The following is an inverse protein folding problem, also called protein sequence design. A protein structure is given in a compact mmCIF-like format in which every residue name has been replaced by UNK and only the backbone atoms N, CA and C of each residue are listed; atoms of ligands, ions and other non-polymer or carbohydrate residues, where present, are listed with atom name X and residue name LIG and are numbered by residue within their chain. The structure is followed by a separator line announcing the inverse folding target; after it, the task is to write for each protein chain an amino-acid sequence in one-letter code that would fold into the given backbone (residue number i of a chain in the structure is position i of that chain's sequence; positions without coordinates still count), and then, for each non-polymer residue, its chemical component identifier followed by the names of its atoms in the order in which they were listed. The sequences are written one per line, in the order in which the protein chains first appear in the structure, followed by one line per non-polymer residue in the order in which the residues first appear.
data_IF_363191802575
#
_entry.id   IF_363191802575
#
_cell.length_a   1.000
_cell.length_b   1.000
_cell.length_c   1.000
_cell.angle_alpha   90.00
_cell.angle_beta   90.00
_cell.angle_gamma   90.00
#
_symmetry.space_group_name_H-M   'P 1'
#
loop_
_entity.id
_entity.type
_entity.pdbx_description
1 polymer ?
#
# COMPACT_ATOMS: atom_id res chain seq x y z
N UNK A 1 -4.10 28.81 -28.15
CA UNK A 1 -2.97 27.79 -27.57
C UNK A 1 -3.84 26.85 -26.51
N UNK A 2 -4.56 25.63 -26.68
CA UNK A 2 -5.00 25.15 -25.79
C UNK A 2 -4.70 24.05 -25.50
N UNK A 3 -3.91 23.28 -24.78
CA UNK A 3 -3.57 22.16 -24.37
C UNK A 3 -4.29 21.35 -22.95
N UNK A 4 -5.24 20.86 -23.64
CA UNK A 4 -6.46 19.89 -23.34
C UNK A 4 -5.71 18.73 -22.16
N UNK A 5 -5.71 18.75 -21.16
CA UNK A 5 -5.86 18.25 -19.61
C UNK A 5 -6.44 17.04 -20.03
N UNK A 6 -5.81 16.16 -20.79
CA UNK A 6 -6.82 14.61 -20.75
C UNK A 6 -6.40 14.06 -19.48
N UNK A 7 -8.19 13.90 -19.82
CA UNK A 7 -9.11 12.72 -19.07
C UNK A 7 -8.45 11.51 -19.09
N UNK A 8 -7.67 10.95 -18.24
CA UNK A 8 -8.06 9.91 -18.34
C UNK A 8 -9.02 8.88 -17.33
N UNK A 9 -9.79 8.99 -18.17
CA UNK A 9 -11.22 8.08 -18.47
C UNK A 9 -10.77 6.31 -18.22
N UNK A 10 -10.33 5.59 -17.41
CA UNK A 10 -10.50 4.39 -17.28
C UNK A 10 -10.00 3.61 -15.85
N UNK A 11 -11.52 4.34 -14.92
CA UNK A 11 -11.36 3.93 -13.85
C UNK A 11 -12.34 2.72 -13.98
N UNK A 12 -11.80 1.61 -14.41
CA UNK A 12 -12.84 0.14 -14.75
C UNK A 12 -13.20 -0.47 -13.68
N UNK A 13 -14.27 -0.05 -13.31
CA UNK A 13 -14.99 -1.08 -11.92
C UNK A 13 -15.23 -2.58 -11.89
N UNK A 14 -14.41 -2.74 -10.92
CA UNK A 14 -14.45 -4.18 -10.32
C UNK A 14 -13.88 -3.80 -9.04
N UNK A 15 -14.97 -3.53 -8.25
CA UNK A 15 -15.38 -4.97 -7.42
C UNK A 15 -16.63 -4.60 -6.26
N UNK A 16 -17.98 -5.16 -6.78
CA UNK A 16 -18.73 -5.69 -5.99
C UNK A 16 -17.86 -6.67 -4.90
N UNK A 17 -17.84 -6.14 -3.86
CA UNK A 17 -17.17 -6.73 -2.50
C UNK A 17 -16.34 -5.63 -1.59
N UNK A 18 -16.75 -5.85 -0.21
CA UNK A 18 -16.05 -4.72 0.16
C UNK A 18 -14.95 -4.39 0.90
N UNK A 19 -14.45 -3.40 -0.26
CA UNK A 19 -12.96 -3.20 -0.89
C UNK A 19 -12.86 -1.70 0.01
N UNK A 20 -11.92 -1.56 0.92
CA UNK A 20 -12.22 0.20 2.05
C UNK A 20 -11.73 1.31 0.69
N UNK A 21 -12.79 2.05 0.91
CA UNK A 21 -12.18 3.06 -0.30
C UNK A 21 -11.09 3.70 0.04
N UNK A 22 -10.23 3.22 -1.42
CA UNK A 22 -8.78 4.04 -1.02
C UNK A 22 -8.24 4.73 -1.83
N UNK A 23 -7.36 5.79 -1.68
CA UNK A 23 -6.49 6.61 -2.86
C UNK A 23 -5.67 5.64 -3.49
N UNK A 24 -5.53 6.28 -4.66
CA UNK A 24 -4.22 5.98 -5.52
C UNK A 24 -2.94 6.17 -4.73
N UNK A 25 -1.74 5.45 -4.73
CA UNK A 25 -0.73 5.55 -4.15
C UNK A 25 0.18 6.74 -4.58
N UNK A 26 -0.15 7.36 -5.79
CA UNK A 26 0.57 8.62 -6.36
C UNK A 26 0.03 9.76 -5.62
N UNK A 27 -1.19 9.64 -5.17
CA UNK A 27 -1.88 10.56 -4.61
C UNK A 27 -1.63 11.04 -2.70
N UNK A 28 -1.22 10.00 -2.19
CA UNK A 28 -0.72 9.89 -1.17
C UNK A 28 0.44 11.35 -0.42
N UNK A 29 -0.43 11.73 0.30
CA UNK A 29 0.51 13.09 0.88
C UNK A 29 0.49 12.21 2.39
N UNK A 30 2.36 12.86 2.14
CA UNK A 30 2.98 12.51 3.69
C UNK A 30 1.98 12.90 5.22
N UNK A 31 2.11 12.47 6.29
CA UNK A 31 1.52 12.76 7.40
C UNK A 31 -0.10 13.01 7.33
N UNK A 32 -0.60 12.41 6.37
CA UNK A 32 -2.34 12.33 6.49
C UNK A 32 -2.38 10.80 6.54
N UNK A 33 -3.79 10.83 7.26
CA UNK A 33 -4.03 9.34 7.38
C UNK A 33 -5.08 8.95 6.30
N UNK A 34 -4.17 7.93 5.64
CA UNK A 34 -4.87 7.39 4.31
C UNK A 34 -5.07 5.98 3.99
N UNK A 35 -5.73 5.47 3.22
CA UNK A 35 -6.36 4.15 3.17
C UNK A 35 -6.03 3.62 1.26
N UNK A 36 -5.09 2.79 1.04
CA UNK A 36 -4.53 2.44 0.26
C UNK A 36 -4.70 1.03 -0.46
N UNK A 37 -4.87 0.85 -1.50
CA UNK A 37 -4.83 -0.76 -2.01
C UNK A 37 -3.59 -1.50 -3.28
N UNK A 38 -3.30 -2.24 -3.35
CA UNK A 38 -2.58 -2.81 -3.74
C UNK A 38 -2.10 -4.45 -3.78
N UNK A 39 -1.03 -4.62 -4.56
CA UNK A 39 -0.09 -5.94 -4.70
C UNK A 39 1.08 -6.01 -4.22
N UNK A 40 0.91 -6.82 -3.02
CA UNK A 40 2.55 -7.40 -2.48
C UNK A 40 2.92 -7.67 -3.13
N UNK A 41 4.46 -6.69 -3.72
CA UNK A 41 5.28 -7.30 -4.76
C UNK A 41 6.86 -8.02 -4.00
N UNK A 42 7.24 -7.17 -2.73
CA UNK A 42 8.49 -7.65 -2.30
C UNK A 42 7.98 -7.50 -0.74
N UNK A 43 8.83 -8.80 -0.50
CA UNK A 43 8.54 -8.60 1.45
C UNK A 43 10.52 -8.64 1.94
N UNK A 44 10.61 -8.20 3.07
CA UNK A 44 12.46 -7.99 3.13
C UNK A 44 11.98 -8.05 5.26
N UNK A 45 12.61 -9.01 5.21
CA UNK A 45 13.31 -9.00 6.97
C UNK A 45 14.65 -7.25 7.54
N UNK A 46 13.63 -5.92 7.91
CA UNK A 46 14.62 -5.21 8.45
C UNK A 46 14.74 -5.22 9.61
N UNK A 47 15.72 -5.68 10.40
CA UNK A 47 16.06 -5.46 11.88
C UNK A 47 16.11 -3.92 12.13
N UNK A 48 15.47 -3.24 13.15
CA UNK A 48 15.59 -2.32 14.13
C UNK A 48 15.77 -2.42 15.33
N UNK A 49 16.76 -1.93 15.60
CA UNK A 49 17.41 -1.80 16.97
C UNK A 49 17.01 -3.05 17.56
N UNK A 50 17.93 -4.14 17.75
CA UNK A 50 18.14 -5.41 17.68
C UNK A 50 16.07 -6.33 17.64
N UNK A 51 15.40 -5.61 16.98
CA UNK A 51 13.78 -6.14 17.18
C UNK A 51 13.84 -6.69 15.53
N UNK A 52 13.01 -7.64 15.48
CA UNK A 52 12.91 -8.20 14.08
C UNK A 52 11.87 -6.87 13.36
N UNK A 53 11.65 -6.75 12.39
CA UNK A 53 11.03 -6.07 11.63
C UNK A 53 10.58 -6.73 10.37
N UNK A 54 9.44 -6.40 9.38
CA UNK A 54 9.04 -7.37 8.29
C UNK A 54 8.70 -5.72 7.36
N UNK A 55 9.37 -5.11 6.51
CA UNK A 55 9.46 -4.81 5.47
C UNK A 55 8.02 -5.04 4.15
N UNK A 56 7.28 -4.51 3.79
CA UNK A 56 6.64 -5.60 2.84
C UNK A 56 6.16 -4.13 1.65
N UNK A 57 6.79 -4.43 0.38
CA UNK A 57 6.55 -3.55 -0.87
C UNK A 57 5.10 -3.48 -0.82
N UNK A 58 4.26 -3.08 -1.73
CA UNK A 58 3.09 -2.60 -2.07
C UNK A 58 2.72 -2.05 -3.06
N UNK A 59 1.80 -2.62 -4.77
CA UNK A 59 1.93 -1.64 -5.45
C UNK A 59 1.04 -1.81 -6.35
N UNK A 60 0.43 -0.47 -6.74
CA UNK A 60 -0.75 -0.53 -7.52
C UNK A 60 -0.22 0.52 -9.10
N UNK A 61 -1.09 0.46 -9.90
CA UNK A 61 -0.85 0.81 -11.43
C UNK A 61 -0.51 2.93 -11.07
N UNK A 62 -0.11 3.34 -10.16
CA UNK A 62 0.40 4.40 -9.78
C UNK A 62 1.69 4.64 -8.93
N UNK A 63 1.58 4.06 -8.34
CA UNK A 63 2.84 4.01 -7.49
C UNK A 63 3.32 2.59 -6.38
N UNK A 64 4.56 2.72 -5.52
CA UNK A 64 4.50 1.96 -4.53
C UNK A 64 4.90 2.76 -3.51
N UNK A 65 4.40 1.68 -2.30
CA UNK A 65 4.83 2.61 -0.85
C UNK A 65 5.46 1.12 -0.31
N UNK A 66 6.33 1.46 1.32
CA UNK A 66 6.77 0.10 1.32
C UNK A 66 5.60 0.64 3.04
N UNK A 67 4.85 -0.80 3.48
CA UNK A 67 4.67 -1.13 5.00
C UNK A 67 5.74 -1.60 5.91
N UNK A 68 6.21 -1.02 7.07
CA UNK A 68 6.97 -1.54 8.00
C UNK A 68 5.96 -2.09 9.23
N UNK A 69 6.49 -3.26 9.75
CA UNK A 69 5.87 -3.69 10.79
C UNK A 69 6.94 -4.48 11.90
N UNK A 70 6.66 -3.28 13.31
CA UNK A 70 7.67 -3.85 13.94
C UNK A 70 7.59 -4.75 14.85
N UNK A 71 8.55 -5.70 15.26
CA UNK A 71 8.56 -6.61 16.19
C UNK A 71 7.75 -7.82 15.34
N UNK A 72 7.71 -7.92 14.25
CA UNK A 72 6.95 -8.96 13.24
C UNK A 72 8.01 -9.25 12.63
N UNK A 73 8.15 -10.82 12.30
CA UNK A 73 8.97 -11.11 11.02
C UNK A 73 7.92 -11.60 10.20
N UNK A 74 6.58 -11.89 10.52
CA UNK A 74 5.63 -12.51 9.58
C UNK A 74 4.09 -11.91 10.02
N UNK A 75 2.98 -11.59 8.71
CA UNK A 75 1.53 -11.03 9.65
C UNK A 75 0.57 -12.42 8.57
N UNK A 76 -0.04 -12.60 9.30
CA UNK A 76 -1.07 -13.63 8.72
C UNK A 76 -1.80 -12.95 7.47
N UNK A 77 -1.36 -13.83 6.57
CA UNK A 77 -2.34 -13.95 5.24
C UNK A 77 -1.56 -12.76 4.15
N UNK A 78 -0.50 -12.47 4.71
CA UNK A 78 0.37 -11.22 4.18
C UNK A 78 1.22 -11.69 2.76
N UNK A 79 1.27 -12.19 1.92
CA UNK A 79 1.91 -13.07 1.08
C UNK A 79 2.27 -11.97 -0.56
N UNK A 80 3.49 -12.57 -0.92
CA UNK A 80 3.94 -12.36 -2.20
C UNK A 80 2.48 -12.63 -3.25
N UNK A 81 2.23 -11.45 -3.91
CA UNK A 81 1.15 -11.29 -5.11
C UNK A 81 -0.10 -11.30 -4.35
N UNK A 82 0.11 -11.23 -3.11
CA UNK A 82 -1.37 -11.11 -2.43
C UNK A 82 -1.83 -9.40 -2.38
N UNK A 83 -3.18 -9.37 -3.08
CA UNK A 83 -3.92 -7.76 -3.02
C UNK A 83 -4.18 -7.92 -1.45
N UNK A 84 -3.62 -6.27 -0.87
CA UNK A 84 -4.40 -6.09 0.19
C UNK A 84 -4.59 -4.24 0.20
N UNK A 85 -5.58 -4.06 1.06
CA UNK A 85 -5.60 -2.31 1.93
C UNK A 85 -4.35 -2.84 2.78
N UNK A 86 -3.65 -1.06 2.84
CA UNK A 86 -3.71 -0.93 4.28
C UNK A 86 -3.91 0.54 4.19
N UNK A 87 -4.22 0.80 6.04
CA UNK A 87 -4.49 2.30 6.77
C UNK A 87 -3.73 2.85 7.80
N UNK A 88 -3.26 3.81 7.35
CA UNK A 88 -2.17 4.50 8.37
C UNK A 88 -1.90 5.59 7.72
N UNK A 89 -0.56 6.14 8.77
CA UNK A 89 -0.40 7.69 8.65
C UNK A 89 0.89 7.25 7.35
N UNK A 90 0.78 8.08 6.36
CA UNK A 90 2.21 7.69 5.23
C UNK A 90 3.29 8.81 5.97
N UNK A 91 4.75 7.98 5.92
CA UNK A 91 5.75 8.85 6.74
C UNK A 91 6.75 9.28 5.37
N UNK A 92 7.29 10.18 4.70
CA UNK A 92 8.16 9.93 3.66
C UNK A 92 9.66 9.16 4.86
N UNK A 93 10.59 8.34 3.82
CA UNK A 93 11.43 8.03 4.39
C UNK A 93 12.63 8.42 3.18
N UNK A 94 13.45 8.99 3.20
CA UNK A 94 14.28 10.15 1.75
C UNK A 94 13.14 10.03 0.28
N UNK A 95 13.10 9.39 -0.31
CA UNK A 95 11.73 9.60 -1.91
C UNK A 95 10.35 8.70 -1.52
N UNK A 96 10.29 7.67 -0.85
CA UNK A 96 9.69 6.89 -0.88
C UNK A 96 8.43 7.14 0.56
N UNK A 97 7.16 6.63 0.21
CA UNK A 97 6.29 6.74 1.24
C UNK A 97 6.35 5.27 2.03
N UNK A 98 6.52 5.57 3.63
CA UNK A 98 6.38 4.44 4.37
C UNK A 98 5.30 4.04 5.15
N UNK A 99 4.59 3.55 5.99
CA UNK A 99 3.81 3.32 6.57
C UNK A 99 4.20 2.54 8.00
N UNK A 100 4.61 2.99 8.54
CA UNK A 100 4.57 2.47 10.30
C UNK A 100 3.41 1.85 11.05
N UNK A 101 3.47 0.33 11.31
CA UNK A 101 2.82 -0.18 11.91
C UNK A 101 1.45 0.16 11.25
N UNK A 102 0.84 -0.19 10.25
CA UNK A 102 -0.70 0.26 9.79
C UNK A 102 -1.18 -0.95 10.00
N UNK A 103 -2.92 -0.25 9.89
CA UNK A 103 -3.57 -1.96 9.93
C UNK A 103 -3.55 -2.17 8.08
N UNK A 104 -3.99 -3.57 8.67
CA UNK A 104 -4.04 -4.12 7.28
C UNK A 104 -5.44 -5.14 6.80
N UNK A 105 -5.74 -5.65 5.57
CA UNK A 105 -6.89 -6.08 5.43
C UNK A 105 -6.47 -6.92 3.77
N UNK A 106 -6.95 -8.25 4.51
CA UNK A 106 -6.84 -9.09 3.17
C UNK A 106 -7.65 -8.72 1.88
N UNK A 107 -7.82 -8.57 0.66
CA UNK A 107 -8.84 -8.27 -0.28
C UNK A 107 -8.93 -9.73 -0.71
N UNK A 108 -10.59 -9.93 -1.04
CA UNK A 108 -10.90 -10.97 -1.80
C UNK A 108 -9.30 -11.30 -2.96
N UNK A 109 -9.31 -12.56 -3.20
CA UNK A 109 -8.98 -13.21 -4.06
C UNK A 109 -9.71 -13.59 -5.46
N UNK A 110 -9.65 -12.69 -6.92
CA UNK A 110 -10.08 -12.92 -7.58
C UNK A 110 -9.56 -14.81 -8.36
N UNK A 111 -10.30 -15.81 -8.06
CA UNK A 111 -9.87 -16.59 -8.64
C UNK A 111 -10.11 -16.66 -10.43
#
# INVERSE_FOLDING_TARGET
MATQRRRNRDSEAAAVGDEPMSVAISEVAARQRVCICGKVTRMTARPTSGQPALAVSITDDTGSVTAVWTGRRSIGGVTLGRRIAIEGVAGLHGAHLEFTNPNYTLLPRHV
#
